data_IF_626255901907
#
_entry.id   IF_626255901907
#
_cell.length_a   1.000
_cell.length_b   1.000
_cell.length_c   1.000
_cell.angle_alpha   90.00
_cell.angle_beta   90.00
_cell.angle_gamma   90.00
#
_symmetry.space_group_name_H-M   'P 1'
#
loop_
_entity.id
_entity.type
_entity.pdbx_description
1 polymer ?
#
# COMPACT_ATOMS: atom_id res chain seq x y z
N UNK A 1 12.26 9.04 9.95
CA UNK A 1 12.25 7.75 10.17
C UNK A 1 11.14 7.95 11.86
N UNK A 2 10.81 6.37 12.03
CA UNK A 2 9.76 6.38 13.33
C UNK A 2 11.22 5.83 14.32
N UNK A 3 10.54 6.37 15.60
CA UNK A 3 11.46 5.84 16.81
C UNK A 3 11.16 4.54 17.23
N UNK A 4 12.28 3.80 17.66
CA UNK A 4 11.25 2.30 18.05
C UNK A 4 10.65 1.93 18.89
N UNK A 5 10.27 3.10 19.65
CA UNK A 5 8.81 3.36 20.76
C UNK A 5 7.81 4.04 20.03
N UNK A 6 7.68 3.85 18.72
CA UNK A 6 6.03 3.42 18.19
C UNK A 6 5.51 2.75 17.92
N UNK A 7 4.11 2.46 18.28
CA UNK A 7 3.18 1.85 17.95
C UNK A 7 2.02 1.95 16.58
N UNK A 8 2.26 0.72 15.45
CA UNK A 8 1.32 1.04 14.42
C UNK A 8 -0.03 0.46 14.96
N UNK A 9 -1.04 0.54 15.00
CA UNK A 9 -3.05 0.38 15.20
C UNK A 9 -3.30 -0.01 13.77
N UNK A 10 -3.43 -1.21 13.46
CA UNK A 10 -4.20 -1.22 11.91
C UNK A 10 -5.46 -1.06 11.89
N UNK A 11 -6.22 -0.76 11.20
CA UNK A 11 -7.55 -0.58 11.19
C UNK A 11 -8.09 -1.25 9.57
N UNK A 12 -8.89 -2.19 9.64
CA UNK A 12 -9.79 -2.39 8.61
C UNK A 12 -11.28 -2.05 8.55
N UNK A 13 -11.26 -0.61 8.13
CA UNK A 13 -12.32 0.04 8.15
C UNK A 13 -13.64 -0.16 8.31
N UNK A 14 -13.52 -1.18 7.03
CA UNK A 14 -15.11 -2.08 6.48
C UNK A 14 -15.49 -2.29 7.97
N UNK A 15 -14.81 -3.54 8.84
CA UNK A 15 -14.91 -4.31 9.86
C UNK A 15 -14.99 -3.36 11.11
N UNK A 16 -14.36 -2.34 11.31
CA UNK A 16 -13.97 -1.69 12.22
C UNK A 16 -14.97 -1.33 12.80
N UNK A 17 -15.92 -0.66 12.95
CA UNK A 17 -17.34 -0.38 13.24
C UNK A 17 -18.35 -1.09 12.79
N UNK A 18 -19.47 -0.69 12.85
CA UNK A 18 -20.88 -1.28 12.70
C UNK A 18 -21.47 -1.18 11.11
N UNK A 19 -20.93 0.63 11.21
CA UNK A 19 -21.26 1.04 10.09
C UNK A 19 -20.19 1.04 8.61
N UNK A 20 -18.93 0.74 9.47
CA UNK A 20 -17.92 0.55 8.48
C UNK A 20 -17.08 1.27 7.59
N UNK A 21 -17.63 2.69 7.91
CA UNK A 21 -17.26 3.94 7.26
C UNK A 21 -16.04 4.84 8.09
N UNK A 22 -15.60 5.39 7.70
CA UNK A 22 -14.30 6.58 8.23
C UNK A 22 -14.65 7.57 9.07
N UNK A 23 -15.80 8.11 9.16
CA UNK A 23 -16.96 8.87 9.98
C UNK A 23 -17.35 7.62 11.30
N UNK A 24 -17.51 6.41 11.35
CA UNK A 24 -17.58 5.75 12.48
C UNK A 24 -16.72 5.73 13.32
N UNK A 25 -15.24 5.18 12.22
CA UNK A 25 -13.88 5.27 13.00
C UNK A 25 -13.62 6.35 13.96
N UNK A 26 -13.86 7.66 13.29
CA UNK A 26 -13.21 8.91 14.12
C UNK A 26 -13.19 8.71 16.25
N UNK A 27 -15.04 8.19 16.76
CA UNK A 27 -14.84 8.64 18.15
C UNK A 27 -13.75 7.54 18.54
N UNK A 28 -13.32 6.24 17.81
CA UNK A 28 -12.25 5.14 18.28
C UNK A 28 -10.77 5.96 18.05
N UNK A 29 -10.68 6.60 17.91
CA UNK A 29 -9.40 7.30 17.66
C UNK A 29 -8.84 8.06 19.21
N UNK A 30 -9.44 8.16 19.88
CA UNK A 30 -9.09 8.43 21.32
C UNK A 30 -8.76 7.07 22.25
N UNK A 31 -9.51 6.10 21.76
CA UNK A 31 -8.96 5.08 22.53
C UNK A 31 -7.90 4.12 21.71
N UNK A 32 -7.17 4.52 20.76
CA UNK A 32 -6.23 4.36 20.17
C UNK A 32 -5.34 4.81 20.35
N UNK A 33 -4.99 6.34 20.86
CA UNK A 33 -4.25 7.15 21.62
C UNK A 33 -4.19 6.30 23.05
N UNK A 34 -4.80 6.08 23.71
CA UNK A 34 -5.12 5.79 24.88
C UNK A 34 -4.73 4.14 25.01
N UNK A 35 -4.26 3.73 24.06
CA UNK A 35 -3.88 2.17 24.15
C UNK A 35 -2.29 2.10 24.23
N UNK A 36 -1.87 3.77 23.66
CA UNK A 36 -0.51 4.02 23.45
C UNK A 36 0.35 3.90 22.18
N UNK A 37 -0.72 3.88 21.18
CA UNK A 37 -0.67 3.92 19.68
C UNK A 37 0.04 5.19 19.39
N UNK A 38 0.57 5.42 18.10
CA UNK A 38 1.33 6.49 17.60
C UNK A 38 0.25 7.08 16.37
N UNK A 39 0.65 5.79 15.52
CA UNK A 39 -0.12 5.58 13.97
C UNK A 39 -1.46 4.72 14.14
N UNK A 40 -1.94 4.97 13.62
CA UNK A 40 -3.27 4.83 12.93
C UNK A 40 -3.14 4.20 11.17
N UNK A 41 -2.74 2.57 10.62
CA UNK A 41 -2.80 2.25 9.50
C UNK A 41 -3.66 2.04 8.90
N UNK A 42 -4.48 2.46 7.72
CA UNK A 42 -5.67 1.90 7.35
C UNK A 42 -5.23 1.36 6.06
N UNK A 43 -5.85 0.02 6.01
CA UNK A 43 -5.90 -1.37 4.79
C UNK A 43 -6.41 -0.33 3.80
N UNK A 44 -6.23 -1.06 2.48
CA UNK A 44 -6.79 -0.32 1.19
C UNK A 44 -8.11 0.73 1.75
N UNK A 45 -8.03 1.75 1.27
CA UNK A 45 -9.66 2.81 1.41
C UNK A 45 -10.25 3.36 -0.14
N UNK A 46 -9.87 2.39 -1.31
CA UNK A 46 -10.58 2.56 -2.55
C UNK A 46 -11.58 1.81 -2.91
N UNK A 47 -12.15 2.13 -3.82
CA UNK A 47 -12.78 1.54 -4.48
C UNK A 47 -12.48 -0.01 -5.43
N UNK A 48 -13.11 -1.08 -5.10
CA UNK A 48 -13.02 -2.17 -5.79
C UNK A 48 -13.27 -2.73 -6.84
N UNK A 49 -12.61 -3.61 -7.51
CA UNK A 49 -13.19 -3.96 -8.77
C UNK A 49 -14.09 -5.04 -9.08
N UNK A 50 -15.04 -5.01 -10.00
CA UNK A 50 -16.33 -6.16 -9.67
C UNK A 50 -16.00 -7.23 -10.80
N UNK A 51 -14.90 -7.58 -11.57
CA UNK A 51 -14.38 -8.12 -12.71
C UNK A 51 -13.43 -9.17 -11.23
N UNK A 52 -13.96 -10.55 -11.64
CA UNK A 52 -13.34 -11.36 -11.31
C UNK A 52 -13.36 -11.68 -9.39
N UNK A 53 -14.13 -10.34 -8.91
CA UNK A 53 -14.53 -10.43 -7.51
C UNK A 53 -14.30 -11.60 -6.84
N UNK A 54 -13.41 -11.67 -5.60
CA UNK A 54 -13.34 -12.44 -5.21
C UNK A 54 -14.77 -12.67 -3.49
N UNK A 55 -15.79 -13.25 -2.85
CA UNK A 55 -16.84 -13.39 -2.50
C UNK A 55 -18.02 -11.91 -2.77
N UNK A 56 -18.96 -11.85 -2.05
CA UNK A 56 -19.44 -10.35 -2.60
C UNK A 56 -18.79 -9.16 -2.55
N UNK A 57 -17.62 -8.71 -1.52
CA UNK A 57 -17.48 -7.57 -1.62
C UNK A 57 -16.21 -7.44 -1.66
N UNK A 58 -15.72 -8.24 -2.32
CA UNK A 58 -14.30 -8.33 -2.55
C UNK A 58 -12.75 -8.34 -1.52
N UNK A 59 -12.08 -8.20 -2.16
CA UNK A 59 -10.72 -7.64 -1.62
C UNK A 59 -10.63 -6.42 -1.45
N UNK A 60 -9.97 -5.29 -0.44
CA UNK A 60 -9.10 -4.35 -0.43
C UNK A 60 -8.44 -3.93 -1.52
N UNK A 61 -7.55 -4.83 -1.45
CA UNK A 61 -6.84 -5.22 -2.16
C UNK A 61 -6.63 -5.56 -4.04
N UNK A 62 -7.98 -5.74 -3.94
CA UNK A 62 -8.84 -5.46 -5.79
C UNK A 62 -9.16 -3.62 -6.34
N UNK A 63 -8.02 -3.26 -6.14
CA UNK A 63 -8.27 -1.77 -6.52
C UNK A 63 -8.78 -1.33 -8.02
N UNK A 64 -9.87 -0.66 -7.66
CA UNK A 64 -11.01 -0.03 -8.91
C UNK A 64 -10.21 1.11 -9.76
N UNK A 65 -9.68 2.09 -8.63
CA UNK A 65 -9.27 3.58 -8.82
C UNK A 65 -8.70 3.80 -7.70
N UNK A 66 -7.32 3.94 -7.54
CA UNK A 66 -6.42 4.44 -6.55
C UNK A 66 -6.57 5.99 -6.30
N UNK A 67 -7.27 6.82 -6.86
CA UNK A 67 -7.16 8.24 -6.65
C UNK A 67 -8.46 8.80 -5.69
N UNK A 68 -9.23 7.22 -5.44
CA UNK A 68 -10.93 7.74 -5.50
C UNK A 68 -10.83 6.74 -3.59
N UNK A 69 -11.65 7.56 -3.13
CA UNK A 69 -12.07 6.81 -1.35
C UNK A 69 -13.31 5.78 -1.91
N UNK A 70 -12.99 4.44 -1.75
CA UNK A 70 -14.43 4.01 -1.71
C UNK A 70 -16.10 4.24 -0.94
N UNK A 71 -16.58 4.53 -2.01
CA UNK A 71 -18.27 5.39 -1.19
C UNK A 71 -18.88 4.16 -0.12
N UNK A 72 -18.38 2.97 -0.10
CA UNK A 72 -18.91 2.38 0.97
C UNK A 72 -18.28 2.92 2.54
N UNK A 73 -16.80 3.69 2.35
CA UNK A 73 -16.21 3.82 3.57
C UNK A 73 -16.84 5.73 3.76
N UNK A 74 -16.95 6.45 2.60
CA UNK A 74 -17.50 7.22 3.01
C UNK A 74 -17.03 8.26 1.83
N UNK A 75 -17.19 9.61 2.03
CA UNK A 75 -16.44 10.42 1.00
C UNK A 75 -15.20 11.04 1.25
N UNK A 76 -14.54 11.61 0.21
CA UNK A 76 -13.43 12.57 0.35
C UNK A 76 -13.29 13.81 1.70
N UNK A 77 -14.38 13.70 2.06
CA UNK A 77 -14.56 14.70 3.25
C UNK A 77 -14.65 14.04 4.33
N UNK A 78 -15.30 13.17 4.28
CA UNK A 78 -15.49 12.03 5.53
C UNK A 78 -13.87 11.37 5.62
N UNK A 79 -13.02 11.46 4.75
CA UNK A 79 -11.47 11.19 4.63
C UNK A 79 -10.88 12.03 5.41
N UNK A 80 -10.43 13.45 4.83
CA UNK A 80 -10.47 14.57 5.56
C UNK A 80 -10.59 14.85 7.02
N UNK A 81 -11.44 14.84 7.25
CA UNK A 81 -12.07 14.76 8.42
C UNK A 81 -11.45 13.74 9.60
N UNK A 82 -11.67 12.15 8.82
CA UNK A 82 -10.41 11.57 9.95
C UNK A 82 -9.03 12.10 9.68
N UNK A 83 -8.27 12.11 8.49
CA UNK A 83 -7.15 13.12 9.06
C UNK A 83 -7.31 14.23 10.28
N UNK A 84 -7.75 15.03 10.27
CA UNK A 84 -7.83 15.86 11.32
C UNK A 84 -8.09 15.56 12.48
N UNK A 85 -8.83 14.72 12.59
CA UNK A 85 -9.66 13.96 13.67
C UNK A 85 -8.61 13.11 14.36
N UNK A 86 -7.79 12.36 13.54
CA UNK A 86 -6.05 11.49 13.78
C UNK A 86 -5.28 12.19 14.46
N UNK A 87 -5.19 13.58 13.83
CA UNK A 87 -3.86 14.32 13.85
C UNK A 87 -4.42 15.23 15.42
N UNK A 88 -5.40 15.47 15.62
CA UNK A 88 -5.78 15.82 16.91
C UNK A 88 -5.80 15.22 17.93
N UNK A 89 -5.76 13.85 18.00
CA UNK A 89 -5.63 12.76 18.99
C UNK A 89 -3.94 12.43 18.76
N UNK A 90 -3.25 13.26 17.86
CA UNK A 90 -1.51 12.99 17.81
C UNK A 90 -1.43 11.45 17.56
N UNK A 91 -2.13 10.83 16.61
CA UNK A 91 -2.10 9.74 16.10
C UNK A 91 -1.82 10.38 14.54
N UNK A 92 -0.81 10.03 13.50
CA UNK A 92 -0.25 10.13 12.64
C UNK A 92 -1.17 8.69 11.34
N UNK A 93 -1.67 9.25 10.18
CA UNK A 93 -1.92 8.31 9.82
C UNK A 93 -1.09 7.36 8.15
N UNK A 94 -1.02 6.34 8.18
CA UNK A 94 -0.99 5.21 7.07
C UNK A 94 -1.83 5.06 6.13
N UNK A 95 -1.91 4.98 5.03
CA UNK A 95 -2.27 4.34 4.09
C UNK A 95 -1.93 3.04 3.25
N UNK A 96 -2.76 2.27 2.87
CA UNK A 96 -2.14 0.90 1.87
C UNK A 96 -1.74 1.47 0.76
N UNK A 97 -0.76 1.17 0.40
CA UNK A 97 -0.38 1.01 -1.26
C UNK A 97 -0.08 -0.03 -2.00
N UNK A 98 -0.63 -0.37 -3.06
CA UNK A 98 -1.07 -1.86 -3.68
C UNK A 98 -0.73 -1.38 -5.11
N UNK A 99 0.34 -1.55 -5.18
CA UNK A 99 1.27 -1.36 -6.46
C UNK A 99 1.87 -2.32 -7.42
N UNK A 100 1.47 -3.40 -6.92
CA UNK A 100 1.93 -4.31 -7.83
C UNK A 100 0.84 -4.54 -8.50
N UNK A 101 -0.37 -4.57 -8.80
CA UNK A 101 -1.27 -4.85 -9.35
C UNK A 101 -3.27 -3.93 -8.94
N UNK A 102 -3.53 -3.87 -10.20
CA UNK A 102 -4.97 -3.44 -10.06
C UNK A 102 -6.30 -4.31 -10.34
N UNK A 103 -7.44 -4.03 -10.01
CA UNK A 103 -8.62 -4.95 -10.42
C UNK A 103 -8.39 -5.19 -11.89
N UNK A 104 -8.95 -6.15 -12.39
CA UNK A 104 -8.91 -6.75 -14.09
C UNK A 104 -9.96 -5.14 -14.99
N UNK A 105 -11.31 -4.32 -14.15
CA UNK A 105 -11.66 -3.82 -14.58
C UNK A 105 -11.10 -2.15 -14.13
N UNK A 106 -10.20 -2.41 -13.00
CA UNK A 106 -9.95 -0.61 -12.83
C UNK A 106 -9.98 0.23 -13.86
N UNK A 107 -9.70 1.48 -13.70
CA UNK A 107 -9.56 2.57 -14.18
C UNK A 107 -8.42 2.88 -15.30
N UNK A 108 -7.13 2.46 -14.84
CA UNK A 108 -5.84 2.10 -15.29
C UNK A 108 -5.79 0.93 -16.41
N UNK A 109 -6.34 0.03 -15.97
CA UNK A 109 -6.69 -1.26 -17.21
C UNK A 109 -7.46 -1.15 -18.28
N UNK A 110 -8.44 0.20 -18.16
CA UNK A 110 -9.34 0.29 -19.29
C UNK A 110 -8.69 1.47 -19.98
N UNK A 111 -7.88 2.59 -19.35
CA UNK A 111 -7.39 3.32 -19.90
C UNK A 111 -6.01 3.22 -20.78
N UNK A 112 -5.03 2.52 -20.01
CA UNK A 112 -3.55 1.76 -20.07
C UNK A 112 -3.64 0.45 -19.80
N UNK A 113 -4.61 -0.16 -20.66
CA UNK A 113 -4.25 -1.85 -20.97
C UNK A 113 -2.77 -2.05 -21.34
N UNK A 114 -1.85 -1.50 -22.13
CA UNK A 114 -0.66 -1.60 -22.28
C UNK A 114 0.44 -1.46 -21.22
N UNK A 115 0.39 -0.85 -19.92
CA UNK A 115 0.54 -0.89 -18.85
C UNK A 115 0.44 -2.05 -18.01
N UNK A 116 -0.05 -3.01 -18.44
CA UNK A 116 -0.10 -4.61 -17.38
C UNK A 116 0.31 -5.41 -18.53
N UNK A 117 0.85 -6.77 -17.38
CA UNK A 117 1.41 -7.61 -17.74
C UNK A 117 0.96 -8.77 -19.08
N UNK A 118 1.16 -9.06 -20.30
CA UNK A 118 0.20 -9.71 -21.44
C UNK A 118 0.34 -11.39 -20.73
N UNK A 119 -1.02 -11.73 -20.73
CA UNK A 119 -0.86 -13.40 -20.55
C UNK A 119 -0.76 -13.89 -22.14
N UNK A 120 -0.58 -15.10 -22.10
CA UNK A 120 -0.21 -15.54 -23.30
C UNK A 120 -1.72 -15.44 -24.29
N UNK A 121 -2.91 -15.63 -23.94
CA UNK A 121 -4.42 -14.79 -24.70
C UNK A 121 -4.44 -13.60 -24.86
N UNK A 122 -3.42 -12.41 -24.88
CA UNK A 122 -3.46 -11.53 -24.93
C UNK A 122 -4.07 -10.49 -24.03
N UNK A 123 -4.43 -11.52 -22.65
CA UNK A 123 -5.08 -10.67 -21.82
C UNK A 123 -4.70 -10.29 -20.47
N UNK A 124 -4.60 -9.14 -19.91
CA UNK A 124 -3.69 -8.73 -18.76
C UNK A 124 -3.65 -10.05 -17.58
N UNK A 125 -2.29 -10.49 -17.40
CA UNK A 125 -2.27 -11.60 -16.33
C UNK A 125 -1.90 -11.10 -15.09
N UNK A 126 -1.37 -11.97 -14.68
CA UNK A 126 -0.32 -11.81 -13.06
C UNK A 126 0.22 -12.50 -12.56
N UNK A 127 1.37 -12.65 -11.60
CA UNK A 127 2.52 -13.24 -11.55
C UNK A 127 2.00 -14.11 -10.38
N UNK A 128 0.98 -13.99 -9.78
CA UNK A 128 0.14 -14.98 -8.58
C UNK A 128 -1.14 -15.82 -9.08
N UNK A 129 -1.31 -16.80 -9.46
CA UNK A 129 -2.12 -17.91 -9.84
C UNK A 129 -3.07 -17.80 -8.73
N UNK A 130 -3.32 -17.45 -7.70
CA UNK A 130 -4.21 -17.47 -6.53
C UNK A 130 -4.64 -16.28 -6.72
N UNK A 131 -4.32 -14.72 -6.94
CA UNK A 131 -4.69 -13.61 -6.87
C UNK A 131 -5.49 -13.09 -7.93
N UNK A 132 -6.45 -14.28 -8.53
CA UNK A 132 -7.70 -14.29 -9.42
C UNK A 132 -8.50 -13.21 -9.67
N UNK A 133 -8.56 -12.10 -8.53
CA UNK A 133 -9.15 -11.07 -8.48
C UNK A 133 -8.21 -9.80 -9.10
N UNK A 134 -7.29 -9.67 -9.45
CA UNK A 134 -6.42 -9.01 -10.00
C UNK A 134 -5.48 -9.06 -11.25
N UNK A 135 -4.64 -7.82 -12.06
CA UNK A 135 -4.07 -7.87 -13.05
C UNK A 135 -2.95 -7.15 -12.73
N UNK A 136 -1.76 -7.95 -13.14
CA UNK A 136 -0.47 -7.26 -12.79
C UNK A 136 0.26 -6.03 -13.70
N UNK A 137 1.15 -4.97 -13.48
CA UNK A 137 1.55 -4.33 -13.78
C UNK A 137 2.89 -4.46 -14.57
N UNK A 138 3.27 -4.14 -15.87
CA UNK A 138 4.20 -4.19 -16.47
C UNK A 138 5.31 -2.82 -15.61
N UNK A 139 5.82 -2.82 -15.22
CA UNK A 139 6.70 -1.34 -14.60
C UNK A 139 7.95 -1.20 -15.56
N UNK A 140 7.98 -1.79 -16.79
CA UNK A 140 8.98 -1.49 -17.80
C UNK A 140 8.36 -1.84 -18.97
N UNK A 141 6.86 -1.33 -19.24
CA UNK A 141 5.69 -0.92 -20.35
C UNK A 141 5.94 0.44 -20.67
N UNK A 142 5.75 1.47 -19.72
CA UNK A 142 5.88 2.73 -19.86
C UNK A 142 6.35 3.56 -18.50
N UNK A 143 7.31 4.60 -19.24
CA UNK A 143 7.82 5.60 -17.86
C UNK A 143 6.57 6.75 -17.29
N UNK A 144 5.03 6.69 -18.39
CA UNK A 144 4.32 7.32 -17.56
C UNK A 144 3.49 6.40 -16.46
N UNK A 145 3.56 4.79 -17.20
CA UNK A 145 2.88 4.18 -15.42
C UNK A 145 4.08 4.62 -14.26
N UNK A 146 4.78 5.34 -14.08
CA UNK A 146 5.88 5.33 -13.18
C UNK A 146 5.07 7.01 -12.44
N UNK A 147 4.91 7.78 -13.44
CA UNK A 147 4.51 9.31 -13.22
C UNK A 147 2.86 8.78 -12.54
N UNK A 148 2.57 8.37 -13.26
CA UNK A 148 0.86 8.26 -12.77
C UNK A 148 1.16 7.67 -11.24
N UNK A 149 1.60 6.67 -11.06
CA UNK A 149 1.46 6.40 -9.51
C UNK A 149 2.46 6.86 -8.80
N UNK A 150 3.13 7.93 -8.88
CA UNK A 150 4.01 8.42 -7.87
C UNK A 150 3.12 10.01 -7.52
N UNK A 151 2.73 10.70 -9.00
CA UNK A 151 1.85 11.72 -8.81
C UNK A 151 0.27 10.90 -7.95
N UNK A 152 -0.45 9.74 -7.53
CA UNK A 152 -1.03 9.52 -6.96
C UNK A 152 -0.75 9.84 -5.48
N UNK A 153 0.81 8.91 -4.73
CA UNK A 153 1.18 9.51 -3.62
C UNK A 153 1.45 10.45 -3.35
N UNK A 154 1.88 11.20 -3.94
CA UNK A 154 1.99 12.83 -4.06
C UNK A 154 0.66 13.37 -3.79
N UNK A 155 -0.68 13.25 -4.36
CA UNK A 155 -1.70 13.69 -4.05
C UNK A 155 -2.69 13.27 -2.51
N UNK A 156 -2.58 11.66 -2.09
CA UNK A 156 -2.49 11.50 -0.79
C UNK A 156 -1.42 11.97 0.15
N UNK A 157 -0.20 12.61 -0.06
CA UNK A 157 0.82 13.31 0.95
C UNK A 157 -0.19 14.57 1.18
N UNK A 158 -0.19 15.49 -0.40
CA UNK A 158 -1.10 16.51 -0.09
C UNK A 158 -2.53 16.81 0.60
N UNK A 159 -3.32 15.35 0.74
CA UNK A 159 -3.84 15.35 1.77
C UNK A 159 -4.59 15.01 2.96
N UNK A 160 -2.55 15.13 3.46
CA UNK A 160 -2.39 15.05 5.06
C UNK A 160 -2.33 13.23 5.54
N UNK A 161 -1.53 12.56 4.91
CA UNK A 161 -1.22 11.05 4.71
C UNK A 161 0.33 11.32 5.27
N UNK A 162 0.77 10.67 6.24
CA UNK A 162 2.04 10.74 7.00
C UNK A 162 2.83 9.78 6.99
N UNK A 163 2.36 8.95 6.19
CA UNK A 163 3.00 7.48 5.93
C UNK A 163 2.10 6.49 4.78
N UNK A 164 2.93 5.56 4.13
CA UNK A 164 2.80 4.68 3.10
C UNK A 164 2.87 3.30 3.52
N UNK A 165 1.97 2.24 3.80
CA UNK A 165 2.18 1.15 4.12
C UNK A 165 2.18 -0.05 1.99
N UNK A 166 3.13 0.08 2.26
CA UNK A 166 3.47 -0.76 0.42
C UNK A 166 3.08 -2.46 0.39
N UNK A 167 1.81 -2.71 -0.37
CA UNK A 167 1.88 -3.53 -0.43
C UNK A 167 2.49 -4.96 -1.20
N UNK A 168 3.27 -5.93 -0.86
CA UNK A 168 3.95 -7.14 -1.37
C UNK A 168 4.84 -5.94 -1.94
N UNK A 169 5.50 -4.98 -1.55
CA UNK A 169 6.56 -3.91 -2.16
C UNK A 169 7.51 -4.59 -2.86
N UNK A 170 8.06 -5.90 -2.46
CA UNK A 170 9.23 -7.04 -2.82
C UNK A 170 8.91 -7.04 -4.26
N UNK A 171 8.06 -7.25 -4.79
CA UNK A 171 7.62 -7.26 -6.42
C UNK A 171 7.52 -6.09 -7.01
N UNK A 172 7.80 -5.01 -6.78
CA UNK A 172 7.56 -3.70 -7.33
C UNK A 172 8.99 -3.25 -7.61
N UNK A 173 9.33 -2.45 -8.32
CA UNK A 173 10.84 -2.14 -9.07
C UNK A 173 11.70 -1.36 -7.66
N UNK A 174 12.26 -2.10 -7.04
CA UNK A 174 13.07 -0.78 -6.11
C UNK A 174 13.67 0.84 -6.67
N UNK A 175 14.13 0.53 -7.77
CA UNK A 175 14.05 2.25 -8.38
C UNK A 175 13.32 2.79 -8.95
N UNK A 176 11.80 1.92 -8.78
CA UNK A 176 10.56 2.59 -8.85
C UNK A 176 10.36 3.51 -7.60
N UNK A 177 10.56 2.76 -6.14
CA UNK A 177 10.59 2.97 -4.74
C UNK A 177 11.36 4.35 -4.08
N UNK A 178 12.48 4.21 -5.08
CA UNK A 178 13.70 5.09 -4.86
C UNK A 178 12.88 6.68 -5.26
N UNK A 179 12.72 6.34 -6.39
CA UNK A 179 11.96 7.53 -7.60
C UNK A 179 11.04 8.23 -6.67
N UNK A 180 9.57 6.91 -5.86
CA UNK A 180 8.50 7.72 -5.80
C UNK A 180 8.72 8.31 -4.73
N UNK A 181 9.87 8.11 -3.43
CA UNK A 181 10.33 8.83 -2.63
C UNK A 181 10.98 9.75 -2.58
N UNK A 182 12.40 9.71 -3.24
CA UNK A 182 12.62 11.31 -3.67
C UNK A 182 11.74 12.16 -4.12
N UNK A 183 10.56 11.94 -4.86
CA UNK A 183 9.42 13.18 -5.22
C UNK A 183 8.66 13.44 -4.11
N UNK A 184 7.69 12.25 -3.73
CA UNK A 184 7.09 12.19 -2.49
C UNK A 184 7.80 12.36 -1.00
N UNK A 185 8.57 12.57 -0.80
CA UNK A 185 9.55 13.12 0.42
C UNK A 185 10.04 14.39 0.01
N UNK A 186 10.00 15.08 -1.41
CA UNK A 186 10.53 16.26 -1.91
C UNK A 186 11.94 16.62 -1.61
N UNK A 187 12.69 15.22 -1.89
CA UNK A 187 13.98 15.58 -1.34
C UNK A 187 14.84 16.86 -2.29
N UNK A 188 15.76 17.56 -1.43
CA UNK A 188 16.18 18.75 -1.65
C UNK A 188 18.02 17.88 -1.60
N UNK A 189 18.66 18.20 -2.93
CA UNK A 189 20.08 17.46 -3.02
C UNK A 189 21.16 17.78 -2.39
N UNK A 190 20.76 19.95 -2.47
CA UNK A 190 21.48 20.83 -2.23
C UNK A 190 21.38 20.85 -0.51
N UNK A 191 20.49 20.58 0.34
CA UNK A 191 20.24 20.40 1.81
C UNK A 191 20.57 18.68 1.89
N UNK A 192 20.39 17.99 1.39
CA UNK A 192 20.79 16.32 2.02
C UNK A 192 19.20 15.97 2.17
N UNK A 193 18.84 16.57 2.48
CA UNK A 193 17.19 16.19 3.38
C UNK A 193 16.15 16.04 2.79
N UNK A 194 14.72 15.74 3.20
CA UNK A 194 13.49 15.00 2.68
C UNK A 194 13.30 16.65 3.63
N UNK A 195 12.14 17.29 2.92
CA UNK A 195 11.22 18.75 3.14
C UNK A 195 9.91 18.21 3.47
N UNK A 196 9.30 17.42 3.02
CA UNK A 196 8.31 16.43 3.54
C UNK A 196 8.25 15.08 3.80
N UNK A 197 8.92 14.62 5.34
CA UNK A 197 9.18 13.04 5.31
C UNK A 197 8.14 12.84 5.52
N UNK A 198 8.29 11.90 4.86
CA UNK A 198 6.84 10.79 5.51
C UNK A 198 7.60 9.18 5.60
N UNK A 199 7.10 8.29 6.51
CA UNK A 199 7.18 6.88 6.82
C UNK A 199 7.10 5.94 5.72
N UNK A 200 7.53 4.90 4.89
CA UNK A 200 7.39 4.31 4.23
C UNK A 200 7.71 2.80 5.11
N UNK A 201 6.91 1.92 5.11
CA UNK A 201 6.88 0.60 5.46
C UNK A 201 6.84 -0.11 4.36
N UNK A 202 7.36 -1.76 4.29
CA UNK A 202 7.41 -2.44 3.19
C UNK A 202 6.56 -3.49 3.89
N UNK A 203 5.25 -3.98 2.85
CA UNK A 203 5.05 -5.27 3.48
C UNK A 203 5.91 -6.26 2.15
N UNK A 204 7.83 -6.57 2.83
CA UNK A 204 8.51 -7.58 2.36
C UNK A 204 7.57 -9.05 2.19
N UNK A 205 8.63 -9.77 1.69
CA UNK A 205 7.74 -11.55 1.72
C UNK A 205 9.03 -12.01 1.92
N UNK A 206 8.01 -13.32 1.99
CA UNK A 206 9.16 -14.73 2.76
C UNK A 206 10.35 -14.74 2.03
N UNK A 207 11.53 -15.61 2.21
CA UNK A 207 11.89 -15.66 1.06
C UNK A 207 12.29 -16.87 0.41
N UNK A 208 11.69 -17.79 0.45
CA UNK A 208 10.71 -18.99 -0.07
C UNK A 208 9.94 -17.94 -1.40
N UNK A 209 9.14 -17.76 -1.10
CA UNK A 209 8.43 -16.46 -2.12
C UNK A 209 9.09 -16.07 -3.22
N UNK A 210 9.85 -14.87 -2.34
CA UNK A 210 11.42 -14.16 -3.40
C UNK A 210 11.88 -15.06 -4.22
N UNK A 211 12.02 -16.21 -3.90
CA UNK A 211 13.14 -16.88 -4.95
C UNK A 211 12.66 -17.96 -5.59
N UNK A 212 11.16 -18.02 -5.13
CA UNK A 212 10.55 -18.25 -6.45
C UNK A 212 10.07 -17.29 -7.35
N UNK A 213 9.98 -16.08 -7.09
CA UNK A 213 9.41 -15.14 -8.27
C UNK A 213 11.02 -15.23 -8.88
N UNK A 214 12.04 -14.98 -8.23
CA UNK A 214 13.24 -15.09 -9.03
C UNK A 214 13.07 -16.13 -10.33
N UNK A 215 12.52 -17.37 -9.81
CA UNK A 215 13.82 -18.48 -10.24
C UNK A 215 12.16 -18.80 -11.89
N UNK A 216 11.14 -18.04 -11.09
CA UNK A 216 10.04 -17.92 -12.27
C UNK A 216 10.88 -16.85 -13.52
N UNK A 217 11.50 -15.89 -12.92
CA UNK A 217 12.17 -15.22 -13.97
C UNK A 217 11.59 -13.43 -13.74
N UNK A 218 10.84 -13.17 -12.52
CA UNK A 218 10.56 -11.75 -12.30
C UNK A 218 11.33 -11.12 -11.63
N UNK A 219 11.54 -10.22 -11.34
CA UNK A 219 11.50 -9.34 -10.62
C UNK A 219 10.74 -9.32 -9.07
N UNK A 220 12.15 -9.47 -8.11
CA UNK A 220 11.86 -9.49 -6.46
C UNK A 220 13.09 -9.40 -5.71
N UNK A 221 12.42 -8.21 -4.76
CA UNK A 221 13.59 -7.51 -3.85
C UNK A 221 13.36 -8.00 -2.55
N UNK A 222 14.47 -8.13 -1.66
CA UNK A 222 15.06 -8.63 -0.84
C UNK A 222 14.40 -7.34 0.35
N UNK A 223 14.45 -7.66 1.62
CA UNK A 223 14.54 -6.48 2.66
C UNK A 223 15.74 -5.48 2.66
N UNK A 224 17.08 -5.87 2.52
CA UNK A 224 17.95 -4.97 1.94
C UNK A 224 17.95 -4.24 1.20
N UNK A 225 17.36 -5.02 -0.32
CA UNK A 225 17.25 -4.07 -1.15
C UNK A 225 15.88 -2.93 -0.94
N UNK A 226 15.06 -3.66 -0.26
CA UNK A 226 13.92 -2.71 0.15
C UNK A 226 14.30 -1.10 0.94
N UNK A 227 15.36 -1.50 1.84
CA UNK A 227 15.82 -0.56 2.88
C UNK A 227 16.77 0.69 2.09
N UNK A 228 17.54 0.10 1.12
CA UNK A 228 18.54 0.52 0.40
C UNK A 228 17.76 1.52 -0.51
N UNK A 229 16.40 1.23 -1.03
CA UNK A 229 15.68 1.96 -1.84
C UNK A 229 15.02 3.17 -1.20
N UNK A 230 14.39 3.02 -0.40
CA UNK A 230 13.37 4.08 0.36
C UNK A 230 12.51 3.44 1.48
N UNK A 231 12.63 2.72 1.74
CA UNK A 231 11.39 2.20 3.21
C UNK A 231 12.81 2.19 4.43
N UNK A 232 11.56 2.64 5.15
CA UNK A 232 12.36 2.81 6.31
C UNK A 232 12.25 1.34 7.83
N UNK A 233 11.04 0.86 7.21
CA UNK A 233 10.35 -0.02 8.01
C UNK A 233 10.12 -1.26 7.25
N UNK A 234 10.59 -2.75 7.24
CA UNK A 234 9.98 -3.95 6.75
C UNK A 234 9.07 -5.11 7.64
N UNK A 235 8.10 -5.39 7.40
CA UNK A 235 7.54 -6.95 8.47
C UNK A 235 8.69 -7.74 8.24
N UNK A 236 8.33 -8.72 9.77
CA UNK A 236 9.11 -9.57 9.88
C UNK A 236 9.05 -10.55 9.51
N UNK A 237 8.16 -10.98 8.17
CA UNK A 237 7.85 -12.20 7.19
C UNK A 237 9.22 -13.12 7.47
N UNK A 238 10.95 -12.71 7.00
CA UNK A 238 11.81 -12.95 7.32
C UNK A 238 12.53 -14.02 8.56
N UNK A 239 11.73 -13.59 9.37
CA UNK A 239 12.01 -14.26 10.63
C UNK A 239 10.87 -14.98 11.25
N UNK A 240 9.59 -15.11 10.66
CA UNK A 240 8.26 -15.34 10.89
C UNK A 240 8.38 -17.41 11.09
N UNK A 241 8.72 -18.24 10.51
CA UNK A 241 9.43 -19.01 10.46
C UNK A 241 10.00 -19.82 12.25
N UNK A 242 10.70 -18.93 12.55
CA UNK A 242 11.33 -19.15 14.01
C UNK A 242 10.32 -18.86 15.08
N UNK A 243 9.48 -18.17 15.09
CA UNK A 243 8.32 -17.29 15.37
C UNK A 243 7.54 -19.12 16.02
N UNK A 244 6.88 -19.55 14.67
CA UNK A 244 5.78 -20.20 14.84
C UNK A 244 6.47 -21.71 15.33
N UNK A 245 7.62 -21.79 15.04
CA UNK A 245 8.34 -23.50 16.01
C UNK A 245 8.68 -22.95 17.71
N UNK A 246 8.53 -21.98 17.90
CA UNK A 246 8.37 -21.37 19.11
C UNK A 246 7.34 -21.52 20.01
N UNK A 247 5.75 -21.19 19.34
CA UNK A 247 4.40 -21.06 19.61
C UNK A 247 3.53 -22.43 19.41
N UNK A 248 4.35 -23.23 18.62
CA UNK A 248 3.66 -24.87 18.58
C UNK A 248 2.48 -25.09 17.77
N UNK A 249 2.37 -23.89 17.04
CA UNK A 249 1.13 -24.03 16.09
C UNK A 249 2.05 -25.10 15.01
#
# INVERSE_FOLDING_TARGET
MIPETDAIYQIYPRNFTKEGTLRAAIPQLGRIEAMGFDWVYLTPIHPIGKAARKGSLGSPYAIYDYRAINHELGSEADFAAFIDAAHAHRLKVMIDVVYNHTSPDSVLAREHPDWFLQGPDGRPGRKCGDWSDVVDFDYQASPHLWVELIDTLSMWRDRGVDGFRCDVASLVPADFWKQARVRVNQYDPGARKERAPLVWLAESVHPAFLRRMRQDGHGAWSEPELHAAAFDLTYDYDGWERLEVKIGV
#
